data_IF_295582907653
#
_entry.id   IF_295582907653
#
_cell.length_a   1.000
_cell.length_b   1.000
_cell.length_c   1.000
_cell.angle_alpha   90.00
_cell.angle_beta   90.00
_cell.angle_gamma   90.00
#
_symmetry.space_group_name_H-M   'P 1'
#
loop_
_entity.id
_entity.type
_entity.pdbx_description
1 polymer ?
#
# COMPACT_ATOMS: atom_id res chain seq x y z
N UNK A 1 -6.90 14.20 3.56
CA UNK A 1 -5.63 13.97 2.42
C UNK A 1 -6.10 13.54 1.08
N UNK A 2 -6.23 13.95 -0.30
CA UNK A 2 -6.90 13.52 -1.03
C UNK A 2 -5.93 13.39 -2.06
N UNK A 3 -5.90 12.18 -2.83
CA UNK A 3 -4.76 11.82 -4.44
C UNK A 3 -4.95 12.93 -5.20
N UNK A 4 -4.35 13.63 -5.74
CA UNK A 4 -4.82 15.04 -7.00
C UNK A 4 -4.80 14.28 -8.15
N UNK A 5 -3.97 13.05 -8.47
CA UNK A 5 -3.65 12.69 -9.66
C UNK A 5 -4.89 11.66 -10.36
N UNK A 6 -4.79 12.10 -12.19
CA UNK A 6 -6.03 11.56 -12.84
C UNK A 6 -6.01 10.05 -12.58
N UNK A 7 -7.32 9.99 -12.28
CA UNK A 7 -7.55 8.03 -12.68
C UNK A 7 -7.62 8.05 -11.09
N UNK A 8 -7.00 8.83 -10.21
CA UNK A 8 -7.30 8.05 -8.77
C UNK A 8 -8.58 8.58 -7.98
N UNK A 9 -9.23 7.63 -7.16
CA UNK A 9 -10.03 7.82 -6.35
C UNK A 9 -9.56 9.13 -5.47
N UNK A 10 -9.98 10.28 -5.75
CA UNK A 10 -9.64 11.36 -4.92
C UNK A 10 -10.54 11.07 -3.66
N UNK A 11 -11.25 10.47 -3.03
CA UNK A 11 -10.94 10.49 -1.69
C UNK A 11 -10.73 9.24 -0.64
N UNK A 12 -9.42 8.30 -1.34
CA UNK A 12 -9.80 7.20 -0.39
C UNK A 12 -7.77 6.99 -0.48
N UNK A 13 -7.64 7.91 0.92
CA UNK A 13 -5.76 8.01 0.72
C UNK A 13 -5.90 6.77 2.06
N UNK A 14 -4.80 6.13 2.11
CA UNK A 14 -3.88 5.00 3.44
C UNK A 14 -2.96 5.71 3.79
N UNK A 15 -2.64 5.31 4.57
CA UNK A 15 -1.40 5.29 5.39
C UNK A 15 -0.30 4.41 5.15
N UNK A 16 0.58 4.67 4.21
CA UNK A 16 2.01 3.28 3.64
C UNK A 16 3.13 3.71 4.26
N UNK A 17 3.40 2.67 5.58
CA UNK A 17 4.12 2.77 6.35
C UNK A 17 5.69 1.70 5.96
N UNK A 18 6.60 2.57 5.65
CA UNK A 18 8.06 2.24 5.22
C UNK A 18 8.51 1.37 6.93
N UNK A 19 8.92 -0.05 6.91
CA UNK A 19 9.43 -0.59 8.05
C UNK A 19 10.92 0.45 8.43
N UNK A 20 11.75 -0.02 9.77
CA UNK A 20 12.95 0.53 10.16
C UNK A 20 13.93 0.29 9.32
N UNK A 21 13.99 -1.46 9.34
CA UNK A 21 14.96 -1.95 8.40
C UNK A 21 15.39 -1.44 7.11
N UNK A 22 13.91 -0.53 6.59
CA UNK A 22 14.30 -0.17 5.28
C UNK A 22 13.82 1.48 5.27
N UNK A 23 14.22 2.21 6.27
CA UNK A 23 14.27 3.45 6.44
C UNK A 23 15.75 4.26 5.64
N UNK A 24 16.68 3.47 5.53
CA UNK A 24 17.98 3.56 4.74
C UNK A 24 17.71 3.94 2.96
N UNK A 25 15.99 3.35 2.65
CA UNK A 25 16.02 3.75 1.25
C UNK A 25 15.28 4.95 1.25
N UNK A 26 14.61 5.35 2.12
CA UNK A 26 14.10 6.63 1.97
C UNK A 26 15.28 8.45 1.87
N UNK A 27 14.77 9.21 1.04
CA UNK A 27 15.33 9.89 0.78
C UNK A 27 15.59 10.95 1.91
N UNK A 28 16.82 12.19 2.04
CA UNK A 28 16.88 12.70 3.16
C UNK A 28 15.67 13.75 3.80
N UNK A 29 14.99 13.72 4.62
CA UNK A 29 13.79 14.66 4.88
C UNK A 29 12.28 13.62 4.57
N UNK A 30 12.26 12.61 3.83
CA UNK A 30 11.28 11.83 3.44
C UNK A 30 10.43 11.20 4.85
N UNK A 31 9.39 11.24 5.22
CA UNK A 31 8.66 10.76 6.43
C UNK A 31 8.91 9.51 6.25
N UNK A 32 8.71 8.33 7.61
CA UNK A 32 8.40 7.01 7.30
C UNK A 32 7.54 6.38 7.17
N UNK A 33 6.35 7.48 6.70
CA UNK A 33 4.24 7.54 6.89
C UNK A 33 4.19 8.23 5.74
N UNK A 34 3.71 7.69 4.48
CA UNK A 34 3.47 8.70 3.43
C UNK A 34 1.91 8.31 3.08
N UNK A 35 0.90 9.37 2.81
CA UNK A 35 -0.85 9.09 2.23
C UNK A 35 -0.63 9.08 0.87
N UNK A 36 -0.81 7.50 0.22
CA UNK A 36 -0.94 7.31 -0.91
C UNK A 36 -2.52 7.04 -1.38
N UNK A 37 -3.24 6.88 -2.18
CA UNK A 37 -4.62 6.71 -2.35
C UNK A 37 -4.16 5.06 -3.16
N UNK A 38 -5.18 3.98 -3.25
CA UNK A 38 -5.17 2.79 -3.01
C UNK A 38 -4.09 1.87 -4.69
N UNK A 39 -4.33 2.76 -5.65
CA UNK A 39 -3.29 2.21 -6.44
C UNK A 39 -1.99 3.36 -6.94
N UNK A 40 -1.67 3.81 -6.21
CA UNK A 40 -0.23 4.15 -5.39
C UNK A 40 0.37 4.02 -4.00
N UNK A 41 -0.44 3.39 -3.62
CA UNK A 41 0.14 2.23 -1.82
C UNK A 41 0.88 0.95 -2.94
N UNK A 42 -0.04 0.55 -3.94
CA UNK A 42 0.82 -1.10 -4.49
C UNK A 42 2.07 -0.21 -5.47
N UNK A 43 1.40 0.80 -6.39
CA UNK A 43 2.54 1.66 -7.10
C UNK A 43 3.88 1.15 -6.22
N UNK A 44 4.18 1.60 -5.29
CA UNK A 44 5.35 1.89 -4.31
C UNK A 44 5.52 1.19 -3.41
N UNK A 45 4.94 -0.43 -3.51
CA UNK A 45 5.63 -1.35 -2.74
C UNK A 45 4.62 -1.92 -2.21
N UNK A 46 3.44 -0.85 -1.11
CA UNK A 46 2.38 -0.98 0.04
C UNK A 46 1.54 -1.56 -0.50
N UNK A 47 0.92 -2.14 0.72
CA UNK A 47 -0.45 -2.96 0.57
C UNK A 47 -0.86 -1.84 0.62
N UNK A 48 -2.24 -1.97 -0.45
CA UNK A 48 -3.25 -0.66 -0.05
C UNK A 48 -4.10 -1.50 1.10
N UNK A 49 -4.57 -2.52 1.55
CA UNK A 49 -5.09 -2.88 2.43
C UNK A 49 -4.76 -2.66 3.79
N UNK A 50 -3.64 -3.06 4.39
CA UNK A 50 -2.63 -2.57 5.98
C UNK A 50 -1.38 -1.66 5.94
N UNK A 51 -0.96 -0.98 4.71
CA UNK A 51 -0.48 0.30 4.29
C UNK A 51 0.94 -0.29 3.98
N UNK A 52 1.20 -1.93 4.84
CA UNK A 52 2.38 -2.13 4.34
C UNK A 52 3.52 -2.17 3.51
N UNK A 53 4.83 -1.50 3.72
CA UNK A 53 5.75 -1.95 2.37
C UNK A 53 6.07 -3.46 2.56
N UNK A 54 6.21 -3.70 1.69
CA UNK A 54 6.37 -4.79 1.19
C UNK A 54 6.91 -4.96 0.33
N UNK A 55 7.31 -4.13 -0.92
CA UNK A 55 7.69 -4.35 -2.28
C UNK A 55 7.27 -4.60 -3.21
N UNK A 56 7.12 -4.09 -4.30
CA UNK A 56 6.32 -4.09 -5.70
C UNK A 56 5.95 -5.93 -6.17
N UNK A 57 7.35 -6.18 -5.85
CA UNK A 57 7.27 -7.83 -5.78
C UNK A 57 6.43 -9.18 -5.42
N UNK A 58 6.33 -8.28 -4.30
CA UNK A 58 5.72 -9.26 -2.90
C UNK A 58 4.21 -9.23 -3.09
N UNK A 59 3.32 -7.75 -3.55
CA UNK A 59 2.31 -7.83 -3.67
C UNK A 59 1.67 -8.36 -5.02
N UNK A 60 0.34 -9.07 -4.84
CA UNK A 60 -0.61 -9.45 -5.44
C UNK A 60 -0.83 -8.30 -6.68
N UNK A 61 -2.27 -9.10 -7.62
CA UNK A 61 -2.18 -8.13 -8.68
C UNK A 61 -2.85 -7.13 -8.49
N UNK A 62 -3.89 -7.40 -7.02
CA UNK A 62 -5.12 -6.59 -6.74
C UNK A 62 -3.25 -5.33 -6.10
N UNK A 63 -2.60 -5.62 -5.57
CA UNK A 63 -1.65 -5.11 -4.80
C UNK A 63 -2.06 -5.01 -3.25
N UNK A 64 -2.01 -6.02 -2.97
CA UNK A 64 -2.24 -6.79 -1.28
C UNK A 64 -0.86 -7.52 -1.35
N UNK A 65 -0.46 -7.03 0.31
CA UNK A 65 -0.18 -8.41 0.51
C UNK A 65 -0.39 -9.42 0.58
N UNK A 66 0.63 -10.58 1.22
CA UNK A 66 -0.19 -11.89 1.25
C UNK A 66 -1.07 -12.36 2.16
N UNK A 67 -0.11 -12.00 3.75
CA UNK A 67 -1.01 -12.12 4.66
C UNK A 67 -2.45 -11.40 4.85
N UNK A 68 -2.47 -9.86 3.95
CA UNK A 68 -3.78 -9.59 4.12
C UNK A 68 -4.39 -10.30 2.82
N UNK A 69 -3.49 -10.88 2.07
CA UNK A 69 -4.57 -12.00 1.32
C UNK A 69 -5.17 -12.79 1.67
N UNK A 70 -4.22 -13.35 2.07
CA UNK A 70 -5.44 -14.86 2.92
C UNK A 70 -6.54 -14.20 4.17
N UNK A 71 -6.48 -13.19 4.70
CA UNK A 71 -7.31 -12.10 5.56
C UNK A 71 -9.20 -12.19 4.28
N UNK A 72 -8.67 -11.69 3.51
CA UNK A 72 -9.79 -10.93 2.59
C UNK A 72 -10.36 -12.58 1.96
N UNK A 73 -9.79 -13.34 1.83
CA UNK A 73 -10.31 -14.38 1.46
C UNK A 73 -10.79 -15.23 2.33
N UNK A 74 -10.88 -15.09 3.83
CA UNK A 74 -11.47 -15.37 4.67
C UNK A 74 -12.27 -14.74 4.93
N UNK A 75 -12.51 -13.02 4.56
CA UNK A 75 -13.64 -12.72 5.00
C UNK A 75 -14.51 -12.71 3.87
N UNK A 76 -14.63 -12.36 2.53
CA UNK A 76 -15.18 -12.44 1.55
C UNK A 76 -15.48 -13.17 0.82
N UNK A 77 -14.76 -14.72 1.25
CA UNK A 77 -15.39 -15.67 0.38
C UNK A 77 -14.11 -15.91 -0.78
N UNK A 78 -14.81 -16.94 -1.39
CA UNK A 78 -13.55 -17.33 -2.60
C UNK A 78 -13.62 -16.28 -4.05
N UNK A 79 -14.05 -15.18 -3.60
CA UNK A 79 -14.23 -14.21 -5.29
C UNK A 79 -12.91 -13.53 -5.20
N UNK A 80 -11.34 -13.82 -4.65
CA UNK A 80 -9.91 -13.09 -4.77
C UNK A 80 -9.00 -14.07 -5.55
#
# INVERSE_FOLDING_TARGET
>A
MFCEHPGCDRGIVVDCILPEDRRGDLAPGEPPVVYLCLKHCASHGYCWHCGFWEGRENLDRLGVCPSCRELLRKEMGEIY
#
